data_IF_220325413301
#
_entry.id   IF_220325413301
#
_cell.length_a   1.000
_cell.length_b   1.000
_cell.length_c   1.000
_cell.angle_alpha   90.00
_cell.angle_beta   90.00
_cell.angle_gamma   90.00
#
_symmetry.space_group_name_H-M   'P 1'
#
loop_
_entity.id
_entity.type
_entity.pdbx_description
1 polymer ?
#
# COMPACT_ATOMS: atom_id res chain seq x y z
N UNK A 1 -27.03 -34.65 32.07
CA UNK A 1 -25.72 -33.15 32.66
C UNK A 1 -24.49 -32.69 31.22
N UNK A 2 -24.64 -33.93 30.52
CA UNK A 2 -23.23 -33.57 29.45
C UNK A 2 -23.78 -32.57 28.74
N UNK A 3 -25.18 -32.49 27.85
CA UNK A 3 -25.58 -31.57 27.02
C UNK A 3 -25.77 -30.03 27.63
N UNK A 4 -26.14 -29.67 28.87
CA UNK A 4 -25.82 -28.68 29.22
C UNK A 4 -24.19 -27.95 29.63
N UNK A 5 -23.50 -29.01 29.42
CA UNK A 5 -22.05 -28.19 29.17
C UNK A 5 -21.70 -27.90 27.98
N UNK A 6 -21.88 -28.67 26.93
CA UNK A 6 -21.88 -28.26 25.29
C UNK A 6 -22.48 -27.11 25.19
N UNK A 7 -23.89 -26.54 25.43
CA UNK A 7 -24.08 -25.39 25.78
C UNK A 7 -23.40 -24.18 25.95
N UNK A 8 -23.16 -24.20 27.55
CA UNK A 8 -22.30 -23.24 27.76
C UNK A 8 -21.30 -22.39 27.04
N UNK A 9 -20.49 -23.92 26.68
CA UNK A 9 -18.82 -24.04 26.06
C UNK A 9 -19.10 -23.23 24.63
N UNK A 10 -20.01 -23.50 23.71
CA UNK A 10 -20.97 -22.88 22.67
C UNK A 10 -20.78 -21.25 23.22
N UNK A 11 -21.81 -21.11 23.65
CA UNK A 11 -22.50 -19.58 23.95
C UNK A 11 -21.11 -18.87 24.54
N UNK A 12 -19.99 -19.34 25.30
CA UNK A 12 -18.38 -18.93 25.52
C UNK A 12 -17.90 -18.14 24.53
N UNK A 13 -17.89 -19.62 23.50
CA UNK A 13 -17.03 -19.16 22.24
C UNK A 13 -17.35 -18.06 21.81
N UNK A 14 -18.95 -18.28 21.64
CA UNK A 14 -19.81 -17.46 20.77
C UNK A 14 -19.57 -15.69 21.32
N UNK A 15 -19.28 -15.77 22.59
CA UNK A 15 -19.14 -14.57 23.24
C UNK A 15 -17.65 -13.88 22.80
N UNK A 16 -16.86 -14.96 23.02
CA UNK A 16 -15.56 -14.07 22.89
C UNK A 16 -15.38 -14.18 21.54
N UNK A 17 -16.12 -14.87 20.35
CA UNK A 17 -15.62 -14.21 18.70
C UNK A 17 -16.69 -12.93 18.28
N UNK A 18 -17.63 -12.79 19.35
CA UNK A 18 -18.38 -11.01 19.47
C UNK A 18 -17.75 -10.36 20.24
N UNK A 19 -16.66 -10.44 20.77
CA UNK A 19 -15.80 -9.65 21.21
C UNK A 19 -14.78 -9.48 20.64
N UNK A 20 -14.17 -10.10 19.98
CA UNK A 20 -12.99 -10.19 18.64
C UNK A 20 -13.18 -9.38 17.39
N UNK A 21 -14.44 -9.53 17.28
CA UNK A 21 -15.20 -8.93 15.71
C UNK A 21 -15.30 -7.51 16.23
N UNK A 22 -15.90 -7.11 17.59
CA UNK A 22 -15.89 -5.81 18.04
C UNK A 22 -14.12 -5.03 18.31
N UNK A 23 -13.03 -5.65 18.84
CA UNK A 23 -11.04 -5.49 18.69
C UNK A 23 -11.12 -5.32 17.60
N UNK A 24 -11.30 -6.03 16.36
CA UNK A 24 -10.85 -5.84 15.18
C UNK A 24 -11.86 -5.13 14.41
N UNK A 25 -12.95 -4.64 14.38
CA UNK A 25 -13.12 -3.27 14.22
C UNK A 25 -13.12 -1.83 14.26
N UNK A 26 -12.73 -1.88 15.98
CA UNK A 26 -12.03 -0.36 16.40
C UNK A 26 -10.74 -0.23 16.57
N UNK A 27 -9.85 -1.44 15.90
CA UNK A 27 -8.41 -1.43 15.44
C UNK A 27 -8.62 -0.89 14.36
N UNK A 28 -9.34 -1.09 13.03
CA UNK A 28 -9.52 -1.08 12.05
C UNK A 28 -9.72 0.68 11.90
N UNK A 29 -10.94 0.96 12.75
CA UNK A 29 -10.94 2.48 12.67
C UNK A 29 -9.74 3.45 13.33
N UNK A 30 -9.17 3.00 14.39
CA UNK A 30 -7.56 3.56 14.81
C UNK A 30 -6.51 3.06 13.58
N UNK A 31 -6.56 2.48 12.92
CA UNK A 31 -5.73 2.72 11.96
C UNK A 31 -5.56 3.55 10.47
N UNK A 32 -6.52 3.15 10.05
CA UNK A 32 -7.27 4.22 9.46
C UNK A 32 -6.63 5.54 9.53
N UNK A 33 -7.68 6.08 10.75
CA UNK A 33 -7.60 7.13 11.35
C UNK A 33 -6.01 7.78 11.44
N UNK A 34 -4.88 6.72 11.88
CA UNK A 34 -3.72 7.16 12.07
C UNK A 34 -3.21 7.32 10.42
N UNK A 35 -3.29 6.37 9.55
CA UNK A 35 -3.40 6.10 8.10
C UNK A 35 -3.51 7.58 7.79
N UNK A 36 -4.19 7.75 7.79
CA UNK A 36 -4.85 9.45 7.29
C UNK A 36 -4.00 10.49 7.28
N UNK A 37 -3.99 10.23 8.66
CA UNK A 37 -2.31 11.50 9.38
C UNK A 37 -1.52 11.49 8.89
N UNK A 38 -0.90 9.99 8.63
CA UNK A 38 0.23 9.96 8.38
C UNK A 38 0.72 10.46 6.83
N UNK A 39 -0.65 9.85 5.98
CA UNK A 39 -0.46 10.10 4.30
C UNK A 39 -0.60 12.05 4.23
N UNK A 40 -1.55 12.77 5.35
CA UNK A 40 -1.14 14.20 5.06
C UNK A 40 -0.23 14.64 4.85
N UNK A 41 0.46 14.25 6.28
CA UNK A 41 1.98 15.09 6.29
C UNK A 41 2.75 14.52 5.41
N UNK A 42 2.99 13.53 5.11
CA UNK A 42 3.49 12.97 3.34
C UNK A 42 3.20 13.44 1.96
N UNK A 43 2.38 13.63 2.08
CA UNK A 43 1.98 14.91 1.02
C UNK A 43 2.36 16.21 1.00
N UNK A 44 2.43 16.69 2.22
CA UNK A 44 2.82 18.24 2.38
C UNK A 44 4.23 17.80 2.47
N UNK A 45 5.15 16.93 2.95
CA UNK A 45 6.49 16.90 3.14
C UNK A 45 7.14 16.64 1.24
N UNK A 46 6.57 16.19 0.50
CA UNK A 46 6.60 15.91 -1.03
C UNK A 46 6.68 17.19 -1.59
N UNK A 47 5.52 18.15 -0.72
CA UNK A 47 5.16 19.71 -1.49
C UNK A 47 6.47 20.34 -1.07
N UNK A 48 6.37 20.40 -0.22
CA UNK A 48 7.80 21.03 0.69
C UNK A 48 9.22 21.10 0.37
N UNK A 49 9.52 19.54 0.37
CA UNK A 49 10.61 19.16 -0.40
C UNK A 49 10.75 19.80 -1.91
N UNK A 50 9.70 19.51 -2.61
CA UNK A 50 9.87 19.90 -4.56
C UNK A 50 9.83 21.85 -4.40
N UNK A 51 9.16 21.90 -3.97
CA UNK A 51 8.77 23.28 -3.74
C UNK A 51 9.87 24.64 -2.62
N UNK A 52 10.52 23.68 -2.10
CA UNK A 52 11.14 24.71 -0.64
C UNK A 52 10.72 25.46 -0.15
N UNK A 53 9.00 24.94 0.22
CA UNK A 53 8.62 25.43 1.37
C UNK A 53 8.45 24.94 2.66
N UNK A 54 7.45 25.65 3.62
CA UNK A 54 7.59 25.04 4.68
C UNK A 54 5.67 25.33 5.54
N UNK A 55 5.19 24.59 4.47
CA UNK A 55 3.72 23.86 5.08
C UNK A 55 3.32 23.42 5.98
N UNK A 56 4.75 22.05 6.54
CA UNK A 56 4.49 21.37 7.26
C UNK A 56 5.58 22.08 8.37
N UNK A 57 5.58 21.76 9.70
CA UNK A 57 6.67 22.18 10.80
C UNK A 57 7.45 20.98 10.92
N UNK A 58 7.43 19.97 11.00
CA UNK A 58 8.09 18.79 10.50
C UNK A 58 9.01 18.81 9.14
N UNK A 59 9.80 18.95 9.05
CA UNK A 59 10.63 18.27 7.89
C UNK A 59 11.43 17.01 8.03
N UNK A 60 10.77 16.06 6.97
CA UNK A 60 11.46 14.75 6.82
C UNK A 60 12.86 15.09 5.73
N UNK A 61 14.50 15.51 6.97
CA UNK A 61 15.37 15.55 6.49
C UNK A 61 15.72 14.30 5.79
N UNK A 62 16.10 14.25 4.47
CA UNK A 62 16.65 13.18 3.55
C UNK A 62 15.69 12.12 3.39
N UNK A 63 14.86 12.03 3.63
CA UNK A 63 13.83 11.76 2.77
C UNK A 63 14.08 10.94 1.70
N UNK A 64 14.00 12.11 0.48
CA UNK A 64 13.94 12.44 -0.81
C UNK A 64 15.89 12.42 -1.22
N UNK A 65 16.11 11.80 -2.05
CA UNK A 65 17.79 11.86 -2.46
C UNK A 65 18.38 12.82 -3.50
N UNK A 66 16.71 13.58 -4.22
CA UNK A 66 17.00 14.41 -5.35
C UNK A 66 16.89 15.73 -4.85
N UNK A 67 18.27 16.44 -4.24
CA UNK A 67 18.44 17.44 -3.38
C UNK A 67 18.79 18.33 -4.62
N UNK A 68 19.60 18.06 -5.50
CA UNK A 68 20.69 18.70 -6.55
C UNK A 68 19.33 18.91 -7.82
N UNK A 69 18.37 18.75 -7.77
CA UNK A 69 17.45 18.97 -8.53
C UNK A 69 16.40 20.77 -7.97
N UNK A 70 16.22 21.36 -9.13
CA UNK A 70 15.71 22.97 -8.70
C UNK A 70 14.27 22.55 -8.85
N UNK A 71 14.01 23.49 -7.57
CA UNK A 71 12.50 23.37 -7.25
C UNK A 71 11.72 23.67 -8.06
N UNK A 72 10.24 23.18 -8.15
CA UNK A 72 9.52 23.30 -8.99
C UNK A 72 8.79 21.38 -9.36
N UNK A 73 7.77 21.88 -10.57
CA UNK A 73 6.98 20.53 -11.12
C UNK A 73 7.76 19.52 -11.56
N UNK A 74 9.31 18.86 -11.65
CA UNK A 74 9.94 18.73 -12.65
C UNK A 74 10.26 17.74 -11.35
N UNK A 75 10.78 18.68 -10.21
CA UNK A 75 10.92 17.81 -8.59
C UNK A 75 9.87 17.01 -8.00
N UNK A 76 8.73 17.32 -7.95
CA UNK A 76 7.91 16.70 -7.57
C UNK A 76 7.40 15.62 -7.94
N UNK A 77 7.95 15.58 -9.56
CA UNK A 77 7.79 14.36 -10.38
C UNK A 77 8.81 13.27 -10.31
N UNK A 78 9.78 13.68 -10.07
CA UNK A 78 11.06 12.92 -9.41
C UNK A 78 11.07 12.39 -8.46
N UNK A 79 10.61 13.06 -6.85
CA UNK A 79 10.51 12.42 -6.15
C UNK A 79 9.15 11.75 -5.75
N UNK A 80 8.31 11.91 -6.67
CA UNK A 80 7.07 10.79 -6.83
C UNK A 80 7.03 9.15 -7.37
N UNK A 81 8.04 9.61 -8.87
CA UNK A 81 8.53 8.47 -9.36
C UNK A 81 9.35 7.69 -8.04
N UNK A 82 10.48 8.06 -7.46
CA UNK A 82 11.25 7.42 -6.42
C UNK A 82 9.74 6.74 -5.93
N UNK A 83 8.82 7.62 -4.83
CA UNK A 83 8.24 6.89 -3.76
C UNK A 83 7.45 5.28 -4.77
N UNK A 84 6.95 6.06 -6.12
CA UNK A 84 5.81 4.85 -7.00
C UNK A 84 6.88 3.53 -7.09
N UNK A 85 8.18 3.87 -7.41
CA UNK A 85 9.35 3.05 -7.48
C UNK A 85 9.42 2.31 -6.47
N UNK A 86 10.10 2.51 -5.25
CA UNK A 86 9.79 1.85 -4.21
C UNK A 86 8.72 1.21 -3.43
N UNK A 87 7.82 1.83 -3.60
CA UNK A 87 6.71 0.90 -3.30
C UNK A 87 6.33 -0.25 -3.79
N UNK A 88 6.52 -0.20 -5.80
CA UNK A 88 5.90 -1.07 -6.64
C UNK A 88 7.01 -2.08 -5.94
N UNK A 89 8.60 -1.55 -6.17
CA UNK A 89 9.41 -3.38 -5.92
C UNK A 89 9.06 -3.99 -4.16
N UNK A 90 8.74 -3.31 -3.17
CA UNK A 90 8.62 -3.75 -2.16
C UNK A 90 7.21 -5.01 -2.25
N UNK A 91 6.65 -4.38 -2.78
CA UNK A 91 5.17 -5.01 -3.17
C UNK A 91 5.33 -5.86 -4.20
N UNK A 92 6.29 -6.25 -4.87
CA UNK A 92 6.76 -6.88 -6.00
C UNK A 92 7.19 -8.24 -5.33
N UNK A 93 7.47 -8.03 -3.80
CA UNK A 93 8.61 -9.01 -2.95
C UNK A 93 7.74 -9.47 -2.93
N UNK A 94 6.84 -9.17 -1.77
CA UNK A 94 5.61 -9.27 -1.06
C UNK A 94 4.16 -10.10 -1.12
N UNK A 95 3.85 -9.24 -2.90
CA UNK A 95 2.31 -9.88 -3.05
C UNK A 95 2.06 -11.36 -3.27
N UNK A 96 3.04 -11.99 -3.55
CA UNK A 96 3.01 -13.54 -4.02
C UNK A 96 3.04 -14.15 -2.51
N UNK A 97 3.59 -13.77 -1.58
CA UNK A 97 3.26 -14.65 -0.43
C UNK A 97 1.61 -14.24 0.45
N UNK A 98 0.92 -12.77 0.10
CA UNK A 98 -0.47 -12.70 0.38
C UNK A 98 -1.30 -13.54 -0.62
N UNK A 99 -1.04 -13.80 -2.09
CA UNK A 99 -1.69 -14.43 -2.99
C UNK A 99 -1.81 -15.79 -2.42
N UNK A 100 -0.98 -16.59 -1.98
CA UNK A 100 -0.67 -17.89 -1.60
C UNK A 100 -1.11 -17.97 0.24
N UNK A 101 -1.33 -16.93 0.60
CA UNK A 101 -2.20 -17.05 2.01
C UNK A 101 -3.06 -17.39 1.65
N UNK A 102 -3.89 -16.59 0.79
CA UNK A 102 -5.51 -15.86 0.42
C UNK A 102 -5.92 -17.36 -0.35
N UNK A 103 -5.12 -17.73 -1.00
CA UNK A 103 -5.42 -19.01 -1.93
C UNK A 103 -5.68 -20.21 -0.93
N UNK A 104 -4.64 -20.38 0.05
CA UNK A 104 -4.74 -21.58 1.00
C UNK A 104 -6.04 -21.22 1.90
N UNK A 105 -5.93 -20.07 2.23
CA UNK A 105 -7.74 -20.15 2.48
C UNK A 105 -8.85 -20.31 1.84
N UNK A 106 -8.73 -20.04 0.78
CA UNK A 106 -10.42 -20.13 -0.05
C UNK A 106 -10.21 -21.97 -0.19
N UNK A 107 -8.93 -22.48 -0.43
CA UNK A 107 -9.20 -23.89 -0.60
C UNK A 107 -9.73 -24.65 0.67
N UNK A 108 -9.47 -24.51 1.94
CA UNK A 108 -9.87 -24.59 2.84
C UNK A 108 -10.82 -24.43 3.06
N UNK A 109 -11.56 -22.99 2.84
CA UNK A 109 -13.10 -22.82 2.89
C UNK A 109 -13.98 -23.45 1.78
N UNK A 110 -13.69 -23.85 0.40
CA UNK A 110 -13.75 -24.59 -0.39
C UNK A 110 -14.08 -26.23 0.35
N UNK A 111 -13.05 -26.93 0.96
CA UNK A 111 -13.72 -28.36 0.78
C UNK A 111 -14.20 -28.14 1.93
N UNK A 112 -14.74 -27.44 3.48
CA UNK A 112 -15.33 -27.53 4.16
C UNK A 112 -16.81 -27.70 3.73
N UNK A 113 -17.32 -26.49 2.51
CA UNK A 113 -18.03 -25.84 2.21
C UNK A 113 -18.91 -27.73 0.78
N UNK A 114 -18.03 -28.40 0.76
CA UNK A 114 -18.12 -29.42 0.00
C UNK A 114 -18.70 -30.88 1.00
N UNK A 115 -17.70 -30.63 2.12
CA UNK A 115 -17.58 -31.42 3.21
C UNK A 115 -18.97 -31.68 3.88
N UNK A 116 -19.79 -30.50 3.71
CA UNK A 116 -21.66 -30.66 4.36
C UNK A 116 -20.99 -29.91 6.02
N UNK A 117 -19.99 -29.48 6.07
CA UNK A 117 -19.64 -29.22 7.59
C UNK A 117 -20.35 -27.27 7.77
N UNK A 118 -21.70 -27.52 7.64
CA UNK A 118 -22.45 -26.18 7.52
C UNK A 118 -22.11 -24.96 8.94
N UNK A 119 -21.99 -25.60 10.04
CA UNK A 119 -21.51 -25.38 11.01
C UNK A 119 -20.78 -24.73 11.39
N UNK A 120 -19.58 -25.37 10.98
CA UNK A 120 -18.22 -24.72 10.58
C UNK A 120 -17.60 -23.56 9.76
N UNK A 121 -18.73 -23.55 8.43
CA UNK A 121 -18.58 -22.67 7.36
C UNK A 121 -19.30 -21.97 8.19
N UNK A 122 -20.32 -21.31 9.00
CA UNK A 122 -20.71 -20.35 9.59
C UNK A 122 -19.81 -20.11 10.68
N UNK A 123 -19.20 -20.66 10.95
CA UNK A 123 -17.97 -20.12 11.96
C UNK A 123 -17.20 -19.06 11.73
N UNK A 124 -16.55 -20.13 10.48
CA UNK A 124 -15.25 -19.60 9.71
C UNK A 124 -15.90 -17.83 9.14
N UNK A 125 -17.40 -18.31 8.07
CA UNK A 125 -17.85 -16.78 8.06
C UNK A 125 -18.34 -15.66 9.09
N UNK A 126 -18.67 -16.60 10.12
CA UNK A 126 -18.62 -15.35 11.30
C UNK A 126 -17.58 -14.52 12.08
N UNK A 127 -16.11 -15.33 11.68
CA UNK A 127 -15.06 -15.28 12.07
C UNK A 127 -14.72 -13.59 11.26
N UNK A 128 -15.19 -13.21 10.60
CA UNK A 128 -15.05 -12.13 9.23
C UNK A 128 -13.34 -12.17 8.58
N UNK A 129 -12.78 -13.14 9.18
CA UNK A 129 -11.40 -13.10 8.95
C UNK A 129 -11.41 -13.11 7.17
N UNK A 130 -12.20 -14.16 6.93
CA UNK A 130 -11.38 -14.39 5.06
C UNK A 130 -12.30 -13.12 3.99
N UNK A 131 -12.65 -12.55 4.63
CA UNK A 131 -13.20 -11.29 3.65
C UNK A 131 -12.10 -10.22 3.95
N UNK A 132 -12.02 -10.13 5.29
CA UNK A 132 -10.96 -8.85 5.71
C UNK A 132 -9.71 -8.99 4.68
N UNK A 133 -8.98 -10.58 5.14
CA UNK A 133 -7.86 -11.01 4.69
C UNK A 133 -7.86 -10.94 2.39
N UNK A 134 -9.09 -11.45 2.26
CA UNK A 134 -9.29 -11.12 0.61
C UNK A 134 -9.56 -9.59 -0.28
N UNK A 135 -10.27 -8.75 0.90
CA UNK A 135 -10.11 -7.48 0.45
C UNK A 135 -8.77 -6.81 0.48
N UNK A 136 -7.87 -7.01 1.63
CA UNK A 136 -6.63 -6.59 2.09
C UNK A 136 -6.00 -7.04 0.54
N UNK A 137 -6.08 -8.23 0.30
CA UNK A 137 -5.28 -8.94 -1.25
C UNK A 137 -5.77 -7.77 -2.37
N UNK A 138 -7.26 -7.67 -1.98
CA UNK A 138 -7.32 -7.03 -3.07
C UNK A 138 -7.12 -5.80 -3.63
N UNK A 139 -6.91 -4.61 -2.64
CA UNK A 139 -6.18 -3.65 -2.02
C UNK A 139 -4.56 -3.35 -2.28
N UNK A 140 -4.25 -4.88 -1.80
CA UNK A 140 -2.71 -4.73 -2.27
C UNK A 140 -2.56 -4.66 -3.89
N UNK A 141 -3.07 -5.70 -4.27
CA UNK A 141 -3.15 -5.85 -5.87
C UNK A 141 -3.21 -4.24 -6.50
N UNK A 142 -4.47 -3.64 -6.04
CA UNK A 142 -4.62 -2.31 -6.46
C UNK A 142 -3.09 -1.31 -6.51
N UNK A 143 -2.91 -1.41 -5.16
CA UNK A 143 -1.63 -0.82 -4.92
C UNK A 143 -0.43 -1.08 -6.07
N UNK A 144 -0.20 -2.14 -6.08
CA UNK A 144 0.83 -2.97 -6.48
C UNK A 144 0.60 -2.44 -8.40
N UNK A 145 -0.62 -2.66 -8.62
CA UNK A 145 -0.56 -2.71 -10.45
C UNK A 145 -0.66 -1.00 -10.26
N UNK A 146 -1.57 -0.11 -9.57
CA UNK A 146 -0.99 1.21 -9.93
C UNK A 146 -0.18 2.04 -9.35
N UNK A 147 1.09 1.28 -8.56
CA UNK A 147 2.31 2.01 -8.62
C UNK A 147 3.41 1.52 -9.22
N UNK A 148 3.24 0.42 -10.01
CA UNK A 148 3.54 -0.14 -11.68
C UNK A 148 3.85 0.83 -12.50
N UNK A 149 2.51 0.80 -13.15
CA UNK A 149 1.51 1.67 -13.87
C UNK A 149 2.44 3.62 -13.70
N UNK A 150 2.52 3.83 -12.95
CA UNK A 150 3.02 5.40 -12.37
C UNK A 150 4.70 5.06 -12.71
N UNK A 151 5.08 4.51 -12.16
CA UNK A 151 6.76 4.02 -12.80
C UNK A 151 6.90 3.86 -14.26
N UNK A 152 5.91 3.21 -14.87
CA UNK A 152 5.86 2.61 -16.47
C UNK A 152 6.03 4.06 -16.76
N UNK A 153 5.00 4.75 -16.55
CA UNK A 153 4.17 6.28 -17.06
C UNK A 153 5.35 7.40 -16.67
N UNK A 154 6.41 7.22 -15.32
CA UNK A 154 7.02 8.08 -15.78
C UNK A 154 9.04 7.55 -16.00
N UNK A 155 9.30 6.53 -16.42
CA UNK A 155 9.90 6.16 -17.43
C UNK A 155 9.72 6.82 -19.32
N UNK A 156 8.35 6.60 -18.96
CA UNK A 156 8.30 7.28 -20.75
C UNK A 156 7.93 8.87 -20.28
N UNK A 157 7.65 9.80 -19.59
CA UNK A 157 8.16 10.94 -19.17
C UNK A 157 9.25 11.71 -19.42
N UNK A 158 10.40 10.80 -19.06
CA UNK A 158 11.61 11.34 -18.47
C UNK A 158 12.17 10.33 -19.67
N UNK A 159 11.66 9.98 -20.47
CA UNK A 159 12.72 9.04 -22.06
C UNK A 159 13.22 10.32 -22.34
N UNK A 160 13.94 10.73 -22.86
CA UNK A 160 15.07 11.36 -23.50
C UNK A 160 14.78 11.67 -25.05
N UNK A 161 14.20 10.35 -25.56
CA UNK A 161 13.06 10.29 -26.87
C UNK A 161 12.28 10.94 -27.28
N UNK A 162 10.86 11.22 -26.08
CA UNK A 162 10.28 11.70 -25.84
C UNK A 162 10.05 13.24 -26.06
N UNK A 163 9.37 14.02 -26.91
CA UNK A 163 9.38 15.52 -27.27
C UNK A 163 8.10 15.71 -26.89
N UNK A 164 7.98 16.54 -25.76
CA UNK A 164 6.84 16.59 -25.01
C UNK A 164 6.87 18.29 -25.03
N UNK A 165 6.10 19.21 -25.45
CA UNK A 165 5.86 20.32 -25.20
C UNK A 165 6.06 20.86 -23.28
N UNK A 166 6.48 21.56 -23.14
CA UNK A 166 6.56 21.85 -21.57
C UNK A 166 5.33 22.03 -21.08
N UNK A 167 3.85 22.70 -21.32
CA UNK A 167 3.09 22.60 -20.84
C UNK A 167 2.14 20.75 -20.85
N UNK A 168 2.82 19.89 -22.02
CA UNK A 168 1.82 18.75 -21.70
C UNK A 168 2.48 17.58 -20.63
N UNK A 169 4.25 18.29 -20.76
CA UNK A 169 5.12 17.54 -19.55
C UNK A 169 4.67 17.64 -18.56
N UNK A 170 4.58 18.86 -17.59
CA UNK A 170 4.17 19.35 -16.36
C UNK A 170 2.29 18.48 -16.17
N UNK A 171 1.51 18.77 -17.14
CA UNK A 171 -0.19 17.73 -17.24
C UNK A 171 0.41 16.68 -17.17
N UNK A 172 1.32 16.20 -17.62
CA UNK A 172 1.52 14.23 -17.01
C UNK A 172 2.38 14.17 -16.07
N UNK A 173 3.12 15.00 -15.19
CA UNK A 173 3.41 14.85 -14.28
C UNK A 173 2.23 15.30 -13.11
N UNK A 174 1.66 15.97 -12.74
CA UNK A 174 0.11 16.28 -12.28
C UNK A 174 -0.34 15.71 -12.15
N UNK A 175 -0.85 14.56 -13.48
CA UNK A 175 -1.38 13.62 -13.67
C UNK A 175 -0.82 12.03 -13.25
N UNK A 176 -0.13 11.63 -13.57
CA UNK A 176 0.90 10.89 -12.35
C UNK A 176 0.69 10.76 -11.08
N UNK A 177 1.30 12.15 -10.28
CA UNK A 177 1.28 12.88 -9.07
C UNK A 177 -0.10 12.07 -8.39
N UNK A 178 -1.56 12.73 -9.18
CA UNK A 178 -2.55 12.45 -8.90
C UNK A 178 -3.33 10.91 -8.80
N UNK A 179 -2.57 10.48 -9.86
CA UNK A 179 -2.74 8.36 -10.11
C UNK A 179 -2.30 7.66 -8.85
N UNK A 180 -0.99 8.15 -8.55
CA UNK A 180 -0.18 7.39 -7.35
C UNK A 180 -0.54 7.73 -6.25
N UNK A 181 -1.41 9.27 -5.77
CA UNK A 181 -1.90 9.60 -4.45
C UNK A 181 -3.09 8.72 -4.57
N UNK A 182 -3.92 8.78 -5.28
CA UNK A 182 -5.06 8.81 -5.41
C UNK A 182 -5.23 7.04 -4.83
N UNK A 183 -4.45 6.36 -5.57
CA UNK A 183 -4.29 4.88 -5.67
C UNK A 183 -3.59 4.54 -4.01
N UNK A 184 -2.63 5.25 -3.78
CA UNK A 184 -2.49 5.19 -1.81
C UNK A 184 -3.87 5.59 -1.15
N UNK A 185 -4.41 6.42 -1.67
CA UNK A 185 -5.42 6.79 -0.54
C UNK A 185 -6.65 5.92 -0.63
N UNK A 186 -6.91 5.50 -1.59
CA UNK A 186 -8.04 4.18 -1.88
C UNK A 186 -7.01 2.69 -1.32
N UNK A 187 -6.16 2.43 -1.27
CA UNK A 187 -5.58 0.91 -0.95
C UNK A 187 -5.94 1.09 0.27
N UNK A 188 -5.32 2.04 1.23
CA UNK A 188 -4.88 1.98 2.32
C UNK A 188 -3.89 1.26 3.39
N UNK A 189 -3.50 0.65 2.38
CA UNK A 189 -1.88 -0.43 2.46
C UNK A 189 -0.93 0.22 3.06
N UNK A 190 -0.35 -0.38 4.80
CA UNK A 190 0.91 -0.39 4.99
C UNK A 190 1.86 -1.05 4.55
N UNK A 191 3.21 -0.66 3.59
CA UNK A 191 4.12 -1.37 3.21
C UNK A 191 4.63 -2.50 4.51
N UNK A 192 5.54 -3.30 3.94
CA UNK A 192 6.13 -4.05 5.18
C UNK A 192 7.20 -3.92 5.63
N UNK A 193 7.49 -3.22 6.72
CA UNK A 193 8.50 -2.62 6.92
C UNK A 193 9.54 -3.74 7.39
N UNK A 194 9.70 -4.86 7.44
CA UNK A 194 10.99 -5.77 7.24
C UNK A 194 11.42 -5.69 5.80
N UNK A 195 10.78 -6.32 5.13
CA UNK A 195 10.94 -5.89 3.33
C UNK A 195 11.72 -4.60 3.16
N UNK A 196 10.85 -3.11 3.15
CA UNK A 196 11.82 -1.82 2.98
C UNK A 196 13.52 -2.13 3.74
N UNK A 197 12.87 -2.48 5.04
CA UNK A 197 14.17 -2.34 5.46
C UNK A 197 15.57 -3.19 5.21
N UNK A 198 15.26 -4.28 4.65
CA UNK A 198 16.22 -5.14 4.19
C UNK A 198 16.42 -4.90 2.66
N UNK A 199 15.42 -4.44 1.68
CA UNK A 199 15.83 -4.05 0.26
C UNK A 199 16.31 -2.29 0.24
N UNK A 200 15.86 -1.80 1.30
CA UNK A 200 16.59 0.04 0.62
C UNK A 200 17.56 0.20 0.36
N UNK A 201 19.01 -0.40 1.00
CA UNK A 201 20.49 0.05 0.54
C UNK A 201 20.12 -0.75 -0.75
N UNK A 202 19.47 -1.76 -1.85
CA UNK A 202 19.78 -2.13 -3.12
C UNK A 202 18.65 -1.37 -3.74
N UNK A 203 17.43 -0.82 -3.37
CA UNK A 203 16.34 -0.43 -3.85
C UNK A 203 16.92 1.20 -4.18
N UNK A 204 17.98 1.62 -3.35
CA UNK A 204 18.84 2.95 -3.63
C UNK A 204 19.45 2.87 -4.18
N UNK A 205 20.09 2.15 -4.63
CA UNK A 205 21.61 1.89 -5.54
C UNK A 205 20.54 1.69 -7.00
N UNK A 206 19.56 0.76 -7.19
CA UNK A 206 18.99 0.91 -8.42
C UNK A 206 17.88 1.90 -8.93
N UNK A 207 17.36 3.46 -7.23
CA UNK A 207 17.04 4.65 -8.02
C UNK A 207 18.43 5.22 -8.34
N UNK A 208 19.06 5.62 -7.97
CA UNK A 208 20.47 5.75 -8.27
C UNK A 208 20.88 5.82 -9.90
N UNK A 209 20.57 4.47 -10.27
CA UNK A 209 20.81 3.73 -12.05
C UNK A 209 20.10 4.41 -12.20
N UNK A 210 18.85 4.54 -12.24
CA UNK A 210 17.73 4.76 -12.66
C UNK A 210 17.82 6.53 -13.43
N UNK A 211 18.06 6.88 -11.89
CA UNK A 211 17.98 8.74 -12.12
C UNK A 211 19.41 8.96 -13.30
N UNK A 212 20.58 8.34 -13.20
CA UNK A 212 21.95 8.41 -14.64
C UNK A 212 20.68 7.83 -15.59
N UNK A 213 20.10 7.06 -15.45
CA UNK A 213 19.51 6.63 -17.15
C UNK A 213 18.44 7.81 -17.30
N UNK A 214 17.87 8.39 -16.96
CA UNK A 214 16.64 9.45 -17.30
C UNK A 214 17.33 10.54 -17.05
N UNK A 215 18.52 10.96 -16.99
CA UNK A 215 18.79 12.39 -16.27
C UNK A 215 18.26 13.46 -15.57
N UNK A 216 17.86 12.47 -14.29
CA UNK A 216 16.58 13.07 -13.06
C UNK A 216 18.11 13.35 -12.14
N UNK A 217 18.90 13.42 -12.21
CA UNK A 217 20.44 14.26 -11.10
C UNK A 217 19.90 15.99 -11.36
#
# INVERSE_FOLDING_TARGET
MFLRKDVIIVSIIESINALLILIIFFSGLLIDHYYRNAENLRRIDIIDNSFGTKLSERKSINYYTNDNNSFGLRKIGINNFESAFFTYCILKETINIERVKVGIIAIVFTIFAICGYDKVLILILQLSIPFSLILRLYKTEVLYCGSKLVCDNYRSIFDKTTDLSEIKFHAELIKNLLAYESTLAWSNILLDDKTYKRMNESLSKEWDELKVEYGLN
#
